data_IF_321478301634
#
_entry.id   IF_321478301634
#
_cell.length_a   1.000
_cell.length_b   1.000
_cell.length_c   1.000
_cell.angle_alpha   90.00
_cell.angle_beta   90.00
_cell.angle_gamma   90.00
#
_symmetry.space_group_name_H-M   'P 1'
#
loop_
_entity.id
_entity.type
_entity.pdbx_description
1 polymer ?
#
# COMPACT_ATOMS: atom_id res chain seq x y z
N UNK A 1 -29.69 25.90 -14.00
CA UNK A 1 -28.70 24.69 -14.82
C UNK A 1 -29.00 25.22 -16.43
N UNK A 2 -28.33 26.21 -16.44
CA UNK A 2 -28.41 26.90 -17.88
C UNK A 2 -26.62 26.50 -18.77
N UNK A 3 -26.73 26.24 -19.88
CA UNK A 3 -25.19 26.26 -20.86
C UNK A 3 -24.27 26.69 -20.11
N UNK A 4 -23.31 25.82 -19.63
CA UNK A 4 -22.06 26.82 -18.96
C UNK A 4 -22.22 26.85 -17.80
N UNK A 5 -22.90 26.62 -17.03
CA UNK A 5 -22.79 26.66 -15.46
C UNK A 5 -22.62 25.80 -14.46
N UNK A 6 -21.61 26.04 -13.86
CA UNK A 6 -20.93 24.74 -13.12
C UNK A 6 -22.19 23.69 -12.11
N UNK A 7 -21.64 23.01 -12.78
CA UNK A 7 -22.88 21.83 -11.77
C UNK A 7 -22.47 20.45 -10.63
N UNK A 8 -20.70 20.90 -10.43
CA UNK A 8 -19.93 20.56 -9.83
C UNK A 8 -18.95 20.46 -9.69
N UNK A 9 -17.85 20.92 -8.12
CA UNK A 9 -16.95 21.26 -8.07
C UNK A 9 -15.94 19.85 -8.26
N UNK A 10 -14.42 20.38 -8.80
CA UNK A 10 -13.52 19.24 -8.95
C UNK A 10 -12.73 19.34 -7.50
N UNK A 11 -11.52 18.60 -7.38
CA UNK A 11 -10.52 19.23 -6.47
C UNK A 11 -9.64 20.65 -6.20
N UNK A 12 -9.81 21.33 -5.80
CA UNK A 12 -9.44 22.46 -5.23
C UNK A 12 -9.96 23.62 -5.31
N UNK A 13 -11.93 23.34 -5.60
CA UNK A 13 -12.32 24.18 -6.17
C UNK A 13 -13.59 24.56 -5.13
N UNK A 14 -14.50 25.68 -5.38
CA UNK A 14 -15.87 25.91 -4.37
C UNK A 14 -16.52 26.73 -5.29
N UNK A 15 -17.78 26.75 -5.32
CA UNK A 15 -19.11 27.39 -6.09
C UNK A 15 -18.49 27.72 -7.41
N UNK A 16 -17.55 26.50 -8.15
CA UNK A 16 -17.15 27.15 -9.26
C UNK A 16 -16.04 28.13 -9.79
N UNK A 17 -15.31 28.34 -8.37
CA UNK A 17 -14.37 29.89 -8.28
C UNK A 17 -13.11 28.81 -7.84
N UNK A 18 -11.73 28.78 -8.29
CA UNK A 18 -10.55 28.42 -7.32
C UNK A 18 -10.52 28.82 -5.90
N UNK A 19 -9.62 27.27 -4.88
CA UNK A 19 -9.99 27.21 -3.81
C UNK A 19 -9.04 26.37 -3.15
N UNK A 20 -7.68 27.09 -3.02
CA UNK A 20 -6.45 26.36 -2.86
C UNK A 20 -6.16 25.97 -1.57
N UNK A 21 -6.91 26.70 -0.52
CA UNK A 21 -6.52 27.07 0.66
C UNK A 21 -7.77 27.21 1.59
N UNK A 22 -7.58 27.67 3.00
CA UNK A 22 -8.32 28.24 4.09
C UNK A 22 -8.20 29.85 4.37
N UNK A 23 -9.13 30.25 4.89
CA UNK A 23 -8.80 31.08 5.61
C UNK A 23 -8.43 31.77 7.19
N UNK A 24 -7.40 31.15 7.84
CA UNK A 24 -7.55 31.21 9.09
C UNK A 24 -7.53 32.31 9.27
N UNK A 25 -7.93 32.58 10.84
CA UNK A 25 -7.81 34.19 11.82
C UNK A 25 -6.07 33.67 12.16
N UNK A 26 -5.82 34.96 11.67
CA UNK A 26 -4.25 35.27 12.49
C UNK A 26 -4.14 36.38 12.98
N UNK A 27 -2.89 36.26 13.89
CA UNK A 27 -2.30 36.60 14.95
C UNK A 27 -1.14 37.25 14.76
N UNK A 28 -0.89 38.53 14.67
CA UNK A 28 0.46 39.10 14.34
C UNK A 28 1.61 39.47 15.78
N UNK A 29 1.44 38.73 16.47
CA UNK A 29 2.57 38.70 17.77
C UNK A 29 4.36 37.59 17.62
N UNK A 30 4.54 38.03 18.53
CA UNK A 30 5.76 36.93 19.07
C UNK A 30 4.83 36.07 19.97
N UNK A 31 5.36 34.63 20.40
CA UNK A 31 4.66 33.97 21.07
C UNK A 31 5.84 33.38 21.63
N UNK A 32 6.24 33.18 22.80
CA UNK A 32 7.23 32.47 23.89
C UNK A 32 8.32 32.12 23.00
N UNK A 33 8.52 32.72 21.70
CA UNK A 33 9.71 31.73 20.89
C UNK A 33 9.50 31.05 20.20
N UNK A 34 8.22 30.04 20.10
CA UNK A 34 7.88 29.44 19.03
C UNK A 34 7.51 29.67 17.48
N UNK A 35 7.30 30.67 17.35
CA UNK A 35 7.40 31.91 15.69
C UNK A 35 8.42 32.23 15.54
N UNK A 36 9.96 32.34 16.34
CA UNK A 36 10.93 32.08 16.13
C UNK A 36 11.42 32.27 14.64
N UNK A 37 11.92 33.27 13.68
CA UNK A 37 11.95 33.27 11.97
C UNK A 37 11.21 32.84 11.14
N UNK A 38 10.67 31.71 10.73
CA UNK A 38 9.74 31.49 9.26
C UNK A 38 8.90 30.70 10.32
N UNK A 39 9.08 29.92 12.04
CA UNK A 39 8.68 29.09 12.26
C UNK A 39 6.70 29.64 12.36
N UNK A 40 6.29 29.14 11.98
CA UNK A 40 4.24 28.82 12.16
C UNK A 40 3.49 27.98 13.07
N UNK A 41 3.26 28.83 14.70
CA UNK A 41 2.23 28.32 15.55
C UNK A 41 1.03 27.86 14.88
N UNK A 42 0.24 27.01 14.69
CA UNK A 42 -1.09 26.48 14.31
C UNK A 42 -1.99 26.29 15.55
N UNK A 43 -3.03 26.40 15.95
CA UNK A 43 -4.25 26.32 16.93
C UNK A 43 -4.10 25.05 16.42
N UNK A 44 -4.48 23.97 17.60
CA UNK A 44 -4.76 22.92 17.81
C UNK A 44 -6.41 22.48 17.05
N UNK A 45 -6.95 23.67 17.28
CA UNK A 45 -8.42 23.45 16.53
C UNK A 45 -8.38 23.18 15.05
N UNK A 46 -7.66 23.54 14.31
CA UNK A 46 -7.28 23.34 13.27
C UNK A 46 -6.81 22.03 12.83
N UNK A 47 -6.42 21.29 13.18
CA UNK A 47 -6.40 19.67 13.76
C UNK A 47 -7.21 19.00 13.83
N UNK A 48 -8.57 19.79 14.93
CA UNK A 48 -9.78 18.98 15.40
C UNK A 48 -10.57 19.54 14.52
N UNK A 49 -11.17 20.16 13.75
CA UNK A 49 -11.71 20.65 12.57
C UNK A 49 -11.07 20.28 10.55
N UNK A 50 -10.30 19.06 10.75
CA UNK A 50 -9.88 18.97 9.55
C UNK A 50 -9.57 20.19 8.73
N UNK A 51 -8.73 20.98 8.69
CA UNK A 51 -8.91 22.37 8.39
C UNK A 51 -7.54 21.76 6.98
N UNK A 52 -6.72 21.53 7.28
CA UNK A 52 -5.90 21.45 6.25
C UNK A 52 -5.54 20.02 5.95
N UNK A 53 -6.29 18.69 6.37
CA UNK A 53 -6.59 17.83 5.80
C UNK A 53 -6.42 17.04 4.26
N UNK A 54 -5.47 16.73 3.89
CA UNK A 54 -5.56 16.03 2.40
C UNK A 54 -5.77 14.56 2.20
N UNK A 55 -6.38 14.16 1.02
CA UNK A 55 -6.13 13.04 0.65
C UNK A 55 -5.17 12.46 -0.37
N UNK A 56 -4.33 11.25 0.61
CA UNK A 56 -2.98 11.03 -0.38
C UNK A 56 -3.59 9.66 -1.00
N UNK A 57 -3.59 9.09 -2.64
CA UNK A 57 -3.62 7.82 -3.18
C UNK A 57 -2.41 7.28 -3.62
N UNK A 58 -1.67 6.15 -3.15
CA UNK A 58 -0.65 5.76 -3.89
C UNK A 58 -1.10 4.44 -4.37
N UNK A 59 -0.62 3.85 -5.75
CA UNK A 59 -0.56 3.06 -5.81
C UNK A 59 0.59 1.81 -6.15
N UNK A 60 0.10 0.89 -6.29
CA UNK A 60 1.17 -0.26 -5.66
C UNK A 60 0.81 -1.25 -6.72
N UNK A 61 2.14 -1.43 -7.79
CA UNK A 61 1.81 -3.10 -8.56
C UNK A 61 2.64 -3.74 -8.02
N UNK A 62 2.27 -5.15 -8.30
CA UNK A 62 3.41 -6.32 -8.65
C UNK A 62 2.76 -7.06 -9.89
N UNK A 63 3.75 -7.93 -10.33
CA UNK A 63 3.30 -9.03 -11.66
C UNK A 63 4.12 -10.51 -11.04
N UNK A 64 3.54 -11.60 -11.91
CA UNK A 64 4.35 -12.50 -11.56
C UNK A 64 4.27 -13.05 -13.03
N UNK A 65 5.54 -13.20 -13.03
CA UNK A 65 6.37 -14.00 -13.90
C UNK A 65 6.50 -15.39 -14.34
N UNK A 66 7.06 -15.67 -15.43
CA UNK A 66 7.49 -17.26 -15.77
C UNK A 66 8.97 -16.69 -15.47
N UNK A 67 9.46 -17.65 -14.66
CA UNK A 67 10.96 -17.93 -14.47
C UNK A 67 11.49 -19.40 -15.00
N UNK A 68 12.69 -19.36 -15.00
CA UNK A 68 13.29 -20.53 -15.62
C UNK A 68 13.17 -21.97 -14.86
N UNK A 69 12.81 -21.86 -13.12
CA UNK A 69 12.47 -22.67 -12.14
C UNK A 69 11.17 -22.92 -11.84
N UNK A 70 10.08 -22.22 -13.01
CA UNK A 70 8.43 -21.83 -12.74
C UNK A 70 7.87 -21.04 -13.18
N UNK A 71 6.88 -20.79 -13.06
CA UNK A 71 6.06 -19.80 -12.87
C UNK A 71 5.90 -18.95 -11.50
N UNK A 72 5.80 -17.58 -11.39
CA UNK A 72 5.42 -16.85 -10.03
C UNK A 72 4.28 -17.11 -9.55
N UNK A 73 3.74 -17.51 -8.54
CA UNK A 73 2.40 -17.90 -8.11
C UNK A 73 1.79 -16.86 -7.12
N UNK A 74 0.54 -15.99 -7.73
CA UNK A 74 -0.19 -14.91 -6.95
C UNK A 74 -0.48 -16.41 -5.81
N UNK A 75 -0.70 -16.09 -4.15
CA UNK A 75 -1.53 -16.87 -3.79
C UNK A 75 -1.77 -16.52 -2.21
N UNK A 76 -2.42 -16.85 -1.51
CA UNK A 76 -2.48 -16.37 0.09
C UNK A 76 -1.66 -17.44 0.94
N UNK A 77 -1.17 -18.66 0.30
CA UNK A 77 -0.27 -19.72 0.69
C UNK A 77 1.23 -19.05 0.96
N UNK A 78 1.63 -17.91 1.15
CA UNK A 78 2.96 -17.33 1.41
C UNK A 78 3.79 -18.33 2.87
N UNK A 79 4.70 -18.79 2.24
CA UNK A 79 5.43 -19.83 3.11
C UNK A 79 5.94 -18.46 4.34
N UNK A 80 5.97 -18.91 5.34
CA UNK A 80 6.56 -17.80 6.58
C UNK A 80 6.20 -16.54 6.86
N UNK A 81 4.63 -16.70 6.58
CA UNK A 81 3.86 -15.71 6.95
C UNK A 81 2.55 -16.26 8.11
N UNK A 82 2.49 -15.85 8.90
CA UNK A 82 1.48 -16.20 10.27
C UNK A 82 0.32 -15.83 9.75
N UNK A 83 -0.95 -16.86 9.99
CA UNK A 83 -2.42 -16.85 10.00
C UNK A 83 -2.81 -15.17 10.06
N UNK A 84 -2.61 -14.57 11.06
CA UNK A 84 -3.19 -12.85 11.57
C UNK A 84 -2.29 -12.06 10.12
N UNK A 85 -1.48 -12.27 9.44
CA UNK A 85 -0.97 -11.71 8.33
C UNK A 85 -1.55 -11.80 6.71
N UNK A 86 -2.11 -12.47 6.99
CA UNK A 86 -2.78 -12.98 5.78
C UNK A 86 -4.39 -13.19 5.83
N UNK A 87 -4.72 -12.32 7.30
CA UNK A 87 -6.53 -12.33 7.55
C UNK A 87 -7.66 -11.19 6.54
N UNK A 88 -6.54 -10.66 6.10
CA UNK A 88 -7.02 -9.26 5.10
C UNK A 88 -6.92 -9.36 3.35
N UNK A 89 -5.92 -11.06 3.72
CA UNK A 89 -6.04 -11.75 2.04
C UNK A 89 -7.22 -12.61 1.73
N UNK A 90 -7.64 -12.15 0.31
CA UNK A 90 -8.33 -13.16 -0.29
C UNK A 90 -7.81 -14.54 -0.36
N UNK A 91 -9.11 -15.70 -1.09
CA UNK A 91 -8.94 -16.76 -1.60
C UNK A 91 -7.43 -16.94 -2.25
N UNK A 92 -7.40 -15.83 -3.15
CA UNK A 92 -6.44 -15.76 -4.09
C UNK A 92 -4.85 -15.30 -3.86
N UNK A 93 -5.33 -14.48 -2.81
CA UNK A 93 -3.51 -13.66 -2.10
C UNK A 93 -3.89 -12.59 -2.28
N UNK A 94 -4.63 -11.35 -2.54
CA UNK A 94 -4.95 -10.50 -2.65
C UNK A 94 -5.80 -9.51 -1.95
N UNK A 95 -4.89 -8.14 -0.98
CA UNK A 95 -5.87 -7.70 0.02
C UNK A 95 -7.04 -7.06 0.03
N UNK A 96 -8.10 -7.31 0.74
CA UNK A 96 -9.43 -7.04 0.35
C UNK A 96 -9.78 -5.32 0.67
N UNK A 97 -10.79 -4.86 -0.39
CA UNK A 97 -11.05 -3.47 -0.40
C UNK A 97 -11.30 -3.05 0.97
N UNK A 98 -11.24 -2.02 1.28
CA UNK A 98 -11.50 -1.88 2.80
C UNK A 98 -10.83 -1.90 3.86
N UNK A 99 -9.62 -2.99 3.44
CA UNK A 99 -9.04 -2.99 5.17
C UNK A 99 -7.55 -1.69 5.17
N UNK A 100 -8.06 -2.21 6.55
CA UNK A 100 -6.73 -1.00 6.86
C UNK A 100 -5.57 -1.27 7.42
N UNK A 101 -4.45 -1.07 6.62
CA UNK A 101 -3.33 -1.37 6.08
C UNK A 101 -2.01 -0.52 7.02
N UNK A 102 -0.92 -1.41 7.43
CA UNK A 102 0.04 -0.79 8.01
C UNK A 102 1.70 -1.23 7.43
N UNK A 103 2.64 -0.35 7.19
CA UNK A 103 4.01 -0.73 6.93
C UNK A 103 4.19 -2.61 7.35
N UNK A 104 4.42 -3.20 6.64
CA UNK A 104 5.24 -4.24 6.52
C UNK A 104 3.71 -5.08 6.47
N UNK A 105 2.29 -5.02 6.29
CA UNK A 105 1.33 -5.87 5.92
C UNK A 105 1.60 -6.55 4.21
N UNK A 106 0.71 -7.29 4.51
CA UNK A 106 0.49 -8.21 2.45
C UNK A 106 -0.56 -7.41 1.81
N UNK A 107 0.31 -6.51 0.80
CA UNK A 107 -0.71 -6.15 -0.32
C UNK A 107 -1.29 -7.51 -1.23
N UNK A 108 -0.30 -8.06 -1.61
CA UNK A 108 -0.77 -8.99 -2.54
C UNK A 108 0.44 -10.50 -2.33
N UNK A 109 0.16 -11.28 -1.72
CA UNK A 109 0.95 -12.91 -1.64
C UNK A 109 1.35 -13.10 -2.60
N UNK A 110 2.98 -13.24 -2.93
CA UNK A 110 3.21 -14.03 -4.27
C UNK A 110 4.53 -14.54 -3.54
N UNK A 111 4.56 -16.00 -4.36
CA UNK A 111 5.67 -16.71 -4.15
C UNK A 111 6.44 -17.25 -4.97
N UNK A 112 7.47 -17.48 -5.89
CA UNK A 112 8.52 -17.51 -6.59
C UNK A 112 9.29 -18.74 -6.29
N UNK A 113 9.40 -19.71 -7.11
CA UNK A 113 9.92 -21.09 -7.00
C UNK A 113 11.18 -21.14 -6.91
N UNK A 114 11.69 -21.38 -6.30
CA UNK A 114 13.61 -21.42 -5.54
C UNK A 114 14.01 -23.02 -5.83
N UNK A 115 15.28 -22.55 -6.68
CA UNK A 115 16.62 -23.88 -7.28
C UNK A 115 16.76 -24.47 -5.60
N UNK A 116 16.93 -25.52 -5.93
CA UNK A 116 17.94 -26.60 -4.80
C UNK A 116 18.85 -26.01 -4.82
N UNK A 117 19.40 -25.14 -3.42
CA UNK A 117 20.55 -24.64 -3.23
C UNK A 117 20.81 -25.56 -2.03
N UNK A 118 22.36 -25.94 -1.93
CA UNK A 118 22.78 -26.56 -0.83
C UNK A 118 22.59 -26.22 0.48
N UNK A 119 21.40 -26.31 1.55
CA UNK A 119 21.45 -25.64 3.03
C UNK A 119 22.84 -25.82 3.50
N UNK A 120 23.24 -24.91 4.14
CA UNK A 120 24.37 -24.68 5.19
C UNK A 120 24.14 -25.93 6.14
N UNK A 121 24.93 -26.51 7.06
CA UNK A 121 25.09 -27.26 7.87
C UNK A 121 24.28 -26.72 9.30
N UNK A 122 23.89 -25.40 9.65
CA UNK A 122 23.03 -25.14 10.68
C UNK A 122 21.50 -25.12 10.19
N UNK A 123 21.18 -24.67 8.82
CA UNK A 123 20.14 -24.50 8.18
C UNK A 123 19.57 -26.56 8.16
N UNK A 124 20.34 -27.22 7.57
CA UNK A 124 20.15 -28.64 7.92
C UNK A 124 19.83 -29.49 9.06
N UNK A 125 20.73 -28.78 9.66
CA UNK A 125 20.27 -29.03 12.07
C UNK A 125 19.17 -28.75 12.14
N UNK A 126 18.74 -27.64 12.16
CA UNK A 126 17.41 -26.81 11.89
C UNK A 126 16.11 -27.60 11.58
N UNK A 127 16.31 -28.69 10.26
CA UNK A 127 15.39 -28.84 9.88
C UNK A 127 15.38 -30.47 10.57
N UNK A 128 16.33 -30.97 10.80
CA UNK A 128 16.31 -32.47 10.72
C UNK A 128 15.69 -32.37 12.64
N UNK A 129 15.99 -31.31 13.73
CA UNK A 129 15.28 -30.89 14.66
C UNK A 129 13.80 -30.95 14.75
N UNK A 130 13.26 -30.25 13.86
CA UNK A 130 12.07 -29.46 13.24
C UNK A 130 10.97 -30.08 12.85
N UNK A 131 11.73 -31.18 12.07
CA UNK A 131 11.19 -32.02 10.95
C UNK A 131 10.14 -31.25 9.91
N UNK A 132 11.25 -29.88 9.26
CA UNK A 132 10.26 -28.90 8.30
C UNK A 132 10.80 -29.24 6.88
N UNK A 133 9.68 -29.73 6.60
CA UNK A 133 9.77 -30.03 4.97
C UNK A 133 11.09 -28.70 3.92
N UNK A 134 11.27 -29.23 2.67
CA UNK A 134 11.72 -28.58 1.76
C UNK A 134 10.35 -27.28 1.49
N UNK A 135 10.59 -26.09 1.51
CA UNK A 135 10.09 -25.03 0.97
C UNK A 135 10.94 -24.99 -0.26
N UNK A 136 10.50 -25.35 -1.35
CA UNK A 136 10.17 -25.13 -2.48
C UNK A 136 10.62 -23.78 -3.39
N UNK A 137 9.68 -22.98 -2.77
CA UNK A 137 9.09 -21.41 -2.55
C UNK A 137 9.44 -20.54 -1.99
N UNK A 138 9.84 -19.27 -2.44
CA UNK A 138 10.15 -17.95 -1.19
C UNK A 138 8.86 -17.16 -1.27
N UNK A 139 8.85 -16.80 -0.41
CA UNK A 139 7.90 -15.20 -0.11
C UNK A 139 9.11 -14.31 -1.25
N UNK A 140 8.34 -13.52 -1.93
CA UNK A 140 8.29 -12.24 -2.47
C UNK A 140 6.85 -11.25 -2.87
N UNK A 141 6.30 -11.83 -1.96
CA UNK A 141 5.09 -10.61 -1.75
C UNK A 141 5.45 -9.22 -1.82
N UNK A 142 4.13 -8.55 -2.05
CA UNK A 142 4.06 -7.27 -2.24
C UNK A 142 3.37 -6.56 -1.01
N UNK A 143 4.60 -5.89 -0.10
CA UNK A 143 4.02 -5.64 1.13
C UNK A 143 4.15 -4.01 1.52
N UNK A 144 3.64 -3.10 2.52
CA UNK A 144 2.99 -1.76 2.34
C UNK A 144 5.01 -1.08 2.79
N UNK A 145 5.29 -0.05 2.14
CA UNK A 145 6.49 0.09 2.52
C UNK A 145 6.76 0.61 3.53
N UNK A 146 7.40 1.06 4.48
CA UNK A 146 7.87 1.69 5.88
C UNK A 146 7.62 3.35 5.81
N UNK A 147 6.15 3.57 6.57
CA UNK A 147 5.77 5.07 6.76
C UNK A 147 4.81 5.07 6.00
N UNK A 148 4.24 3.88 5.08
CA UNK A 148 2.82 4.15 4.87
C UNK A 148 1.45 3.63 5.31
N UNK A 149 0.27 4.17 5.33
CA UNK A 149 -0.90 3.46 6.08
C UNK A 149 -1.58 4.10 5.33
N UNK A 150 -2.78 3.31 5.31
CA UNK A 150 -4.29 3.70 4.57
C UNK A 150 -5.51 2.45 4.84
N UNK A 151 -6.11 2.89 3.58
CA UNK A 151 -7.11 1.89 3.73
C UNK A 151 -6.95 1.68 1.83
N UNK A 152 -7.12 0.35 1.57
CA UNK A 152 -7.17 -0.30 0.56
C UNK A 152 -8.55 0.11 -0.03
N UNK A 153 -8.33 1.15 -1.29
CA UNK A 153 -9.87 1.90 -2.09
C UNK A 153 -9.97 1.22 -3.12
N UNK A 154 -9.20 0.29 -3.85
CA UNK A 154 -9.73 -0.23 -5.24
C UNK A 154 -8.48 -1.86 -5.21
N UNK A 155 -8.50 -2.33 -5.65
CA UNK A 155 -7.65 -3.44 -6.35
C UNK A 155 -8.14 -4.38 -7.42
N UNK A 156 -7.16 -3.93 -8.99
CA UNK A 156 -6.77 -4.39 -10.30
C UNK A 156 -6.41 -5.20 -10.26
N UNK A 157 -6.50 -6.59 -10.81
CA UNK A 157 -6.25 -7.60 -11.54
C UNK A 157 -6.16 -7.75 -12.77
N UNK A 158 -5.44 -7.73 -14.00
CA UNK A 158 -5.27 -7.97 -15.02
C UNK A 158 -4.83 -9.72 -15.24
N UNK A 159 -5.32 -10.44 -16.34
CA UNK A 159 -4.61 -11.27 -16.53
C UNK A 159 -4.15 -11.46 -18.24
N UNK A 160 -3.19 -12.26 -18.22
CA UNK A 160 -3.34 -12.74 -19.84
C UNK A 160 -4.26 -12.95 -20.57
N UNK A 161 -5.07 -14.38 -19.85
CA UNK A 161 -6.01 -15.16 -20.21
C UNK A 161 -7.63 -14.12 -20.72
N UNK A 162 -7.61 -12.90 -20.42
CA UNK A 162 -8.74 -12.17 -20.41
C UNK A 162 -8.26 -11.24 -21.21
N UNK A 163 -7.14 -11.22 -22.46
CA UNK A 163 -7.10 -10.05 -23.44
C UNK A 163 -6.19 -8.93 -22.66
N UNK A 164 -6.22 -8.52 -21.86
CA UNK A 164 -5.17 -7.45 -21.11
C UNK A 164 -4.24 -7.22 -21.56
N UNK A 165 -3.74 -5.83 -21.92
CA UNK A 165 -2.25 -5.73 -22.89
C UNK A 165 -1.47 -5.60 -21.24
N UNK A 166 -0.28 -6.72 -21.00
CA UNK A 166 0.61 -7.26 -20.46
C UNK A 166 1.89 -6.87 -20.57
N UNK A 167 3.04 -6.86 -20.29
CA UNK A 167 4.14 -7.12 -20.46
C UNK A 167 4.88 -8.02 -20.94
N UNK A 168 5.94 -8.76 -21.92
CA UNK A 168 6.74 -9.65 -22.10
C UNK A 168 6.99 -10.33 -21.20
N UNK A 169 6.35 -11.20 -20.81
CA UNK A 169 6.83 -12.47 -19.73
C UNK A 169 5.85 -11.93 -18.69
N UNK A 170 5.16 -11.30 -18.93
CA UNK A 170 3.61 -11.52 -17.47
C UNK A 170 2.50 -11.71 -17.81
#
# INVERSE_FOLDING_TARGET
VEAGEVIADGASTSNGEIALGKNPLIGFMTWEGYNYEDAVLLSERLVQDDVYTSIHIEEYETEARDTKLGPEEITNDVPGVGDEARKDLDERGIIRIGAEVRAGDILVGKVTPKGETELTPEERLLRAIFGEKAREVRDTSLKVPHGEQGIIVDAKVFKRENGDELAPGV
#
